data_IF_982276930241
#
_entry.id   IF_982276930241
#
_cell.length_a   1.000
_cell.length_b   1.000
_cell.length_c   1.000
_cell.angle_alpha   90.00
_cell.angle_beta   90.00
_cell.angle_gamma   90.00
#
_symmetry.space_group_name_H-M   'P 1'
#
loop_
_entity.id
_entity.type
_entity.pdbx_description
1 polymer ?
#
# COMPACT_ATOMS: atom_id res chain seq x y z
N UNK A 1 3.76 1.95 -11.79
CA UNK A 1 3.64 1.65 -10.06
C UNK A 1 4.42 0.54 -10.29
N UNK A 2 4.37 0.27 -8.98
CA UNK A 2 5.22 -1.03 -8.70
C UNK A 2 4.08 -2.47 -8.72
N UNK A 3 4.47 -3.79 -8.85
CA UNK A 3 3.53 -4.35 -9.02
C UNK A 3 3.26 -5.11 -7.34
N UNK A 4 2.52 -4.12 -6.75
CA UNK A 4 1.93 -4.67 -5.13
C UNK A 4 0.36 -4.41 -5.11
N UNK A 5 -0.66 -5.37 -4.62
CA UNK A 5 -1.87 -5.52 -4.22
C UNK A 5 -2.26 -6.18 -5.42
N UNK A 6 -3.54 -6.21 -5.39
CA UNK A 6 -4.44 -7.11 -6.57
C UNK A 6 -4.50 -5.99 -7.63
N UNK A 7 -4.84 -4.70 -7.54
CA UNK A 7 -5.17 -3.69 -8.64
C UNK A 7 -3.66 -3.68 -9.46
N UNK A 8 -2.43 -3.45 -9.05
CA UNK A 8 -1.77 -2.90 -9.54
C UNK A 8 -0.77 -4.32 -10.03
N UNK A 9 -0.82 -5.41 -9.56
CA UNK A 9 -0.79 -6.99 -10.24
C UNK A 9 -1.54 -7.03 -11.67
N UNK A 10 -3.00 -7.12 -11.46
CA UNK A 10 -3.65 -7.00 -12.63
C UNK A 10 -3.33 -5.81 -13.96
N UNK A 11 -3.20 -4.62 -13.32
CA UNK A 11 -2.68 -3.29 -14.24
C UNK A 11 -1.45 -4.21 -14.85
N UNK A 12 -0.64 -4.59 -14.40
CA UNK A 12 0.83 -5.11 -14.74
C UNK A 12 0.67 -6.19 -15.85
N UNK A 13 -0.33 -7.05 -15.24
CA UNK A 13 -0.36 -8.41 -16.36
C UNK A 13 -0.99 -8.14 -17.41
N UNK A 14 -2.48 -6.98 -17.41
CA UNK A 14 -2.62 -6.70 -18.69
C UNK A 14 -1.40 -5.67 -19.56
N UNK A 15 -0.75 -4.73 -18.68
CA UNK A 15 -0.29 -4.51 -19.37
C UNK A 15 1.09 -5.61 -20.59
N UNK A 16 1.47 -6.21 -19.47
CA UNK A 16 2.43 -7.16 -20.49
C UNK A 16 1.65 -8.28 -21.39
N UNK A 17 0.49 -8.29 -21.18
CA UNK A 17 -0.45 -8.78 -21.95
C UNK A 17 -0.68 -7.90 -23.54
N UNK A 18 -0.80 -7.12 -23.18
CA UNK A 18 -1.05 -5.89 -24.60
C UNK A 18 0.34 -6.02 -25.39
N UNK A 19 1.55 -5.82 -24.56
CA UNK A 19 2.62 -5.63 -25.16
C UNK A 19 3.18 -6.68 -25.72
N UNK A 20 3.08 -7.73 -25.17
CA UNK A 20 3.71 -9.37 -26.04
C UNK A 20 2.26 -9.87 -27.01
N UNK A 21 0.94 -9.73 -26.76
CA UNK A 21 0.06 -10.74 -27.69
C UNK A 21 -0.10 -11.68 -26.98
N UNK A 22 0.24 -12.14 -25.74
CA UNK A 22 0.10 -13.37 -24.68
C UNK A 22 -0.95 -12.91 -23.97
N UNK A 23 -2.68 -14.17 -24.42
CA UNK A 23 -3.27 -14.05 -23.31
C UNK A 23 -2.66 -14.54 -21.23
N UNK A 24 -3.46 -13.58 -20.67
CA UNK A 24 -3.22 -14.05 -19.34
C UNK A 24 -3.52 -15.12 -19.03
N UNK A 25 -2.79 -16.38 -18.07
CA UNK A 25 -2.69 -17.81 -18.07
C UNK A 25 -4.03 -17.87 -16.91
N UNK A 26 -4.55 -19.20 -17.63
CA UNK A 26 -5.69 -19.47 -16.11
C UNK A 26 -5.14 -19.67 -15.00
N UNK A 27 -3.92 -19.88 -14.68
CA UNK A 27 -3.67 -20.07 -13.39
C UNK A 27 -3.00 -18.90 -12.42
N UNK A 28 -2.97 -18.06 -13.13
CA UNK A 28 -2.75 -16.32 -12.54
C UNK A 28 -4.29 -16.18 -12.30
N UNK A 29 -5.12 -15.84 -13.04
CA UNK A 29 -6.80 -15.53 -12.78
C UNK A 29 -6.81 -16.27 -11.57
N UNK A 30 -6.90 -17.77 -11.64
CA UNK A 30 -7.26 -18.85 -10.50
C UNK A 30 -6.59 -18.16 -8.86
N UNK A 31 -5.07 -17.60 -9.15
CA UNK A 31 -4.41 -17.32 -7.88
C UNK A 31 -4.39 -15.97 -7.73
N UNK A 32 -5.23 -15.08 -8.05
CA UNK A 32 -5.61 -13.63 -7.90
C UNK A 32 -7.45 -13.82 -7.49
N UNK A 33 -7.69 -15.05 -7.61
CA UNK A 33 -8.92 -15.32 -6.74
C UNK A 33 -8.68 -15.88 -5.82
N UNK A 34 -7.51 -16.45 -5.69
CA UNK A 34 -7.29 -16.81 -4.21
C UNK A 34 -6.24 -16.09 -3.27
N UNK A 35 -6.12 -15.15 -4.05
CA UNK A 35 -5.62 -13.54 -3.43
C UNK A 35 -7.18 -12.75 -2.86
N UNK A 36 -7.75 -12.41 -3.36
CA UNK A 36 -9.06 -11.92 -2.61
C UNK A 36 -9.89 -12.74 -1.37
N UNK A 37 -9.63 -14.13 -2.12
CA UNK A 37 -10.46 -15.11 -1.08
C UNK A 37 -10.02 -15.24 0.32
N UNK A 38 -8.37 -14.56 0.81
CA UNK A 38 -7.71 -14.46 1.95
C UNK A 38 -7.72 -13.07 2.54
N UNK A 39 -7.99 -11.88 1.24
CA UNK A 39 -8.60 -10.87 2.06
C UNK A 39 -9.59 -10.73 2.31
N UNK A 40 -10.48 -11.38 2.04
CA UNK A 40 -12.18 -11.29 2.36
C UNK A 40 -12.03 -12.00 3.71
N UNK A 41 -11.26 -12.95 3.97
CA UNK A 41 -11.14 -14.44 5.10
C UNK A 41 -10.79 -12.91 6.43
N UNK A 42 -9.66 -12.28 5.76
CA UNK A 42 -8.75 -11.89 7.01
C UNK A 42 -9.07 -10.20 7.41
N UNK A 43 -10.22 -9.63 6.35
CA UNK A 43 -10.74 -8.42 6.33
C UNK A 43 -11.35 -8.16 7.70
N UNK A 44 -11.98 -8.73 8.58
CA UNK A 44 -12.55 -8.99 10.19
C UNK A 44 -11.55 -8.57 10.87
N UNK A 45 -10.26 -8.71 10.41
CA UNK A 45 -9.14 -8.75 11.48
C UNK A 45 -8.42 -7.49 11.05
N UNK A 46 -8.14 -7.64 10.10
CA UNK A 46 -7.48 -6.16 9.31
C UNK A 46 -8.16 -4.78 9.09
N UNK A 47 -9.60 -4.71 9.48
CA UNK A 47 -10.04 -3.76 9.36
C UNK A 47 -10.24 -2.97 10.24
N UNK A 48 -9.75 -1.11 10.27
CA UNK A 48 -9.61 -0.35 10.84
C UNK A 48 -8.41 -0.52 11.61
N UNK A 49 -7.30 -1.86 11.51
CA UNK A 49 -6.14 -1.62 11.92
C UNK A 49 -5.00 -0.44 11.75
N UNK A 50 -4.27 0.42 12.49
CA UNK A 50 -3.54 1.46 12.18
C UNK A 50 -2.00 1.14 11.71
N UNK A 51 -1.69 1.35 10.79
CA UNK A 51 -0.30 1.41 10.55
C UNK A 51 0.74 2.38 10.52
N UNK A 52 2.32 2.44 10.93
CA UNK A 52 3.10 3.34 10.98
C UNK A 52 3.73 2.13 9.81
N UNK A 53 4.61 2.57 8.65
CA UNK A 53 5.53 2.05 7.65
C UNK A 53 6.12 2.97 7.39
N UNK A 54 7.41 2.53 7.41
CA UNK A 54 8.52 2.98 6.65
C UNK A 54 9.47 2.27 5.05
N UNK A 55 10.18 2.68 4.18
CA UNK A 55 11.12 2.06 3.40
C UNK A 55 11.83 3.25 2.26
N UNK A 56 11.74 2.02 1.61
CA UNK A 56 11.71 2.96 -0.15
C UNK A 56 10.67 3.59 -0.96
N UNK A 57 10.72 4.13 -1.41
CA UNK A 57 9.74 5.13 -1.93
C UNK A 57 8.41 3.68 -2.87
N UNK A 58 8.77 3.35 -3.74
CA UNK A 58 8.03 2.44 -4.52
C UNK A 58 7.37 1.45 -3.68
N UNK A 59 8.54 0.77 -2.66
CA UNK A 59 8.17 -0.17 -1.89
C UNK A 59 6.98 0.13 -0.62
N UNK A 60 7.47 1.44 0.05
CA UNK A 60 6.06 2.20 0.88
C UNK A 60 4.85 2.14 -0.11
N UNK A 61 4.72 2.82 -1.26
CA UNK A 61 3.66 3.26 -2.07
C UNK A 61 3.09 1.81 -2.70
N UNK A 62 3.43 0.99 -2.64
CA UNK A 62 2.99 -0.34 -2.78
C UNK A 62 2.44 -1.16 -1.77
N UNK A 63 2.72 -0.94 -0.31
CA UNK A 63 2.23 -1.23 0.92
C UNK A 63 1.19 -0.35 1.48
N UNK A 64 1.05 0.53 1.32
CA UNK A 64 0.59 1.87 1.26
C UNK A 64 -0.97 1.38 0.56
N UNK A 65 -0.68 0.97 -0.81
CA UNK A 65 -2.02 0.20 -1.64
C UNK A 65 -2.49 -0.56 -1.34
N UNK A 66 -1.76 -1.65 -1.01
CA UNK A 66 -2.39 -3.04 -0.23
C UNK A 66 -3.06 -2.93 1.27
N UNK A 67 -2.68 -2.38 1.92
CA UNK A 67 -3.15 -1.91 3.39
C UNK A 67 -4.74 -0.93 3.19
N UNK A 68 -4.19 -0.47 2.35
CA UNK A 68 -5.74 0.20 1.74
C UNK A 68 -6.79 -0.73 1.00
N UNK A 69 -6.64 -1.61 0.31
CA UNK A 69 -7.28 -2.33 -0.43
C UNK A 69 -7.70 -3.89 0.95
N UNK A 70 -7.18 -3.94 1.55
CA UNK A 70 -7.26 -4.98 3.16
C UNK A 70 -8.12 -4.13 4.28
N UNK A 71 -8.28 -2.64 3.90
CA UNK A 71 -9.36 -2.21 4.74
C UNK A 71 -8.57 -1.48 5.80
N UNK A 72 -7.53 -1.45 5.70
CA UNK A 72 -6.21 -1.41 7.09
C UNK A 72 -5.90 0.42 6.58
N UNK A 73 -5.60 1.08 8.07
CA UNK A 73 -5.47 2.62 7.87
C UNK A 73 -4.06 2.59 7.83
N UNK A 74 -3.56 3.37 6.84
CA UNK A 74 -1.74 3.27 7.02
C UNK A 74 -1.39 5.42 7.60
N UNK A 75 -1.65 4.92 8.89
CA UNK A 75 -1.75 6.63 9.58
C UNK A 75 -0.50 7.03 9.73
N UNK A 76 1.07 6.84 9.34
CA UNK A 76 2.39 7.70 9.70
C UNK A 76 3.02 6.42 8.09
N UNK A 77 3.58 7.60 7.14
CA UNK A 77 3.91 6.94 6.34
C UNK A 77 5.03 7.63 5.56
N UNK A 78 6.44 7.07 6.21
CA UNK A 78 7.61 7.09 5.95
C UNK A 78 8.54 7.12 4.82
N UNK A 79 9.14 7.84 4.08
CA UNK A 79 10.57 7.25 3.20
C UNK A 79 10.95 8.52 3.46
N UNK A 80 12.49 7.96 4.03
CA UNK A 80 13.51 8.86 4.09
C UNK A 80 13.82 9.76 2.83
N UNK A 81 14.43 8.76 1.70
CA UNK A 81 15.19 8.94 0.57
C UNK A 81 13.96 9.35 -0.58
N UNK A 82 12.85 9.71 0.00
CA UNK A 82 11.58 10.04 -1.41
C UNK A 82 11.85 11.49 -1.94
N UNK A 83 11.38 12.02 -2.81
CA UNK A 83 11.19 13.41 -2.96
C UNK A 83 9.85 13.70 -2.96
N UNK A 84 9.46 15.35 -3.11
CA UNK A 84 8.38 16.07 -2.74
C UNK A 84 7.07 15.15 -4.02
N UNK A 85 7.17 14.80 -5.36
CA UNK A 85 6.15 14.01 -6.44
C UNK A 85 5.84 13.15 -5.94
N UNK A 86 6.88 12.12 -5.16
CA UNK A 86 6.32 10.83 -4.37
C UNK A 86 5.51 11.11 -3.34
N UNK A 87 5.38 12.23 -2.50
CA UNK A 87 4.57 12.65 -1.62
C UNK A 87 3.42 12.90 -2.04
N UNK A 88 3.04 13.58 -2.68
CA UNK A 88 1.84 14.29 -3.89
C UNK A 88 1.77 12.75 -4.24
N UNK A 89 1.75 11.84 -4.97
CA UNK A 89 1.18 10.70 -5.34
C UNK A 89 1.12 10.00 -4.42
N UNK A 90 1.49 9.60 -3.46
CA UNK A 90 0.86 8.91 -2.48
C UNK A 90 -0.28 9.55 -1.35
N UNK A 91 -0.15 10.89 -1.17
CA UNK A 91 -1.41 11.69 -1.03
C UNK A 91 -2.67 11.39 -1.91
N UNK A 92 -2.60 11.47 -3.05
CA UNK A 92 -3.59 11.21 -4.14
C UNK A 92 -4.17 10.08 -3.77
N UNK A 93 -3.23 8.60 -3.32
CA UNK A 93 -3.85 7.44 -3.20
C UNK A 93 -4.56 7.39 -1.98
N UNK A 94 -4.15 8.24 -0.90
CA UNK A 94 -4.87 8.18 0.10
C UNK A 94 -6.23 8.80 -0.20
N UNK A 95 -6.56 9.78 -0.81
CA UNK A 95 -7.52 10.25 -0.79
C UNK A 95 -8.46 9.76 -1.78
N UNK A 96 -8.01 8.61 -1.70
CA UNK A 96 -9.24 8.16 -3.20
C UNK A 96 -9.76 6.69 -2.70
N UNK A 97 -9.34 6.76 -1.09
CA UNK A 97 -9.43 5.79 -0.54
C UNK A 97 -9.99 6.04 0.94
N UNK A 98 -11.66 5.49 1.27
CA UNK A 98 -11.95 5.93 3.16
C UNK A 98 -11.15 5.22 4.16
N UNK A 99 -9.59 5.01 3.64
CA UNK A 99 -9.18 4.08 5.11
C UNK A 99 -7.62 4.93 4.72
N UNK A 100 -7.71 5.77 3.56
CA UNK A 100 -6.88 7.01 3.65
C UNK A 100 -6.66 8.57 4.45
N UNK A 101 -7.69 8.47 5.22
CA UNK A 101 -8.70 9.57 6.02
C UNK A 101 -7.37 10.40 6.43
N UNK A 102 -6.95 9.20 7.30
CA UNK A 102 -5.80 10.00 8.67
C UNK A 102 -4.63 9.41 8.58
N UNK A 103 -4.41 9.51 7.11
CA UNK A 103 -2.58 9.02 6.31
C UNK A 103 -2.06 10.29 6.43
N UNK A 104 -0.81 10.15 6.83
CA UNK A 104 0.28 11.23 7.04
C UNK A 104 1.68 10.72 6.54
N UNK A 105 2.12 11.81 5.48
CA UNK A 105 2.93 10.97 4.22
C UNK A 105 4.51 12.13 4.88
N UNK A 106 5.60 11.80 5.37
CA UNK A 106 6.66 12.10 5.46
C UNK A 106 8.06 11.53 4.62
N UNK A 107 8.27 12.88 4.16
CA UNK A 107 9.19 12.56 3.04
C UNK A 107 11.08 12.98 3.64
N UNK A 108 12.72 13.01 3.95
CA UNK A 108 13.17 13.17 4.28
C UNK A 108 13.55 12.96 5.87
N UNK A 109 12.36 12.51 6.31
CA UNK A 109 12.20 11.93 7.62
C UNK A 109 13.25 10.78 8.11
N UNK A 110 13.32 10.68 9.52
CA UNK A 110 14.21 9.58 9.78
C UNK A 110 13.13 8.68 11.00
N UNK A 111 13.64 7.29 11.33
CA UNK A 111 13.30 6.72 12.62
C UNK A 111 13.64 7.20 13.48
N UNK A 112 14.23 8.54 14.18
CA UNK A 112 13.67 8.76 15.05
C UNK A 112 13.05 9.99 15.10
N UNK A 113 12.08 10.37 14.43
CA UNK A 113 11.26 10.98 13.87
C UNK A 113 9.94 9.87 14.03
N UNK A 114 10.04 8.77 13.44
CA UNK A 114 8.94 7.75 13.55
C UNK A 114 9.03 7.46 14.69
N UNK A 115 10.12 6.91 15.47
CA UNK A 115 9.41 6.86 17.01
C UNK A 115 8.50 7.51 17.95
N UNK A 116 9.06 9.47 17.78
CA UNK A 116 7.99 10.67 18.44
C UNK A 116 6.78 9.97 17.72
N UNK A 117 6.66 9.56 16.43
CA UNK A 117 5.28 9.28 15.77
C UNK A 117 4.05 8.49 16.62
N UNK A 118 5.15 7.43 16.81
CA UNK A 118 4.46 6.08 17.42
C UNK A 118 4.28 6.10 18.42
N UNK A 119 4.98 7.52 19.42
CA UNK A 119 4.42 7.71 20.89
C UNK A 119 3.29 8.72 20.92
N UNK A 120 3.02 10.06 20.33
CA UNK A 120 2.35 10.61 20.16
C UNK A 120 1.14 10.07 19.34
N UNK A 121 0.83 9.48 18.66
CA UNK A 121 -0.32 8.97 17.75
C UNK A 121 0.03 7.57 17.25
N UNK A 122 -0.33 6.89 18.55
CA UNK A 122 0.38 5.52 18.15
C UNK A 122 -0.24 4.74 17.34
N UNK A 123 0.06 4.02 15.99
CA UNK A 123 -0.09 3.06 15.12
C UNK A 123 -0.31 1.22 16.54
N UNK A 124 -1.39 0.45 15.91
CA UNK A 124 -1.24 -0.93 16.31
C UNK A 124 -0.11 -1.47 16.14
N UNK A 125 0.15 -1.40 14.72
CA UNK A 125 1.80 -1.81 14.54
C UNK A 125 2.78 -1.17 13.57
N UNK A 126 3.97 -1.80 13.24
CA UNK A 126 5.28 -1.17 12.17
C UNK A 126 5.44 -2.16 11.58
N UNK A 127 5.42 -1.66 10.16
CA UNK A 127 5.72 -2.34 9.31
C UNK A 127 7.26 -1.44 8.68
#
# INVERSE_FOLDING_TARGET
SIPMGVEWTDDFLMKVSEVTGKAIPESLAKERGRCMDVIADSHAWLHGKKFALYGDPDFVMGMVKVLLECGAEPTHILSHNANKRWGKAVEKLLADSPFGVNGKVYTGYDLWHMRSLCFTDKPDFLI
#
